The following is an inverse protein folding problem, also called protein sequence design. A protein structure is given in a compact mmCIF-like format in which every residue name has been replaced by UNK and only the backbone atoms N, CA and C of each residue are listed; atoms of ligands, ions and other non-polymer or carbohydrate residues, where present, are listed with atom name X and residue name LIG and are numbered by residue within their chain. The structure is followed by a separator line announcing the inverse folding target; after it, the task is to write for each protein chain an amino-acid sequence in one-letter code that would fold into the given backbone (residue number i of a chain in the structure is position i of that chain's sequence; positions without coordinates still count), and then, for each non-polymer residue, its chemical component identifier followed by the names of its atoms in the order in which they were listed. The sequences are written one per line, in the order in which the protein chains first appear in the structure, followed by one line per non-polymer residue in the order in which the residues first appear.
data_IF_244977870130
#
_entry.id   IF_244977870130
#
_cell.length_a   1.000
_cell.length_b   1.000
_cell.length_c   1.000
_cell.angle_alpha   90.00
_cell.angle_beta   90.00
_cell.angle_gamma   90.00
#
_symmetry.space_group_name_H-M   'P 1'
#
loop_
_entity.id
_entity.type
_entity.pdbx_description
1 polymer ?
#
# COMPACT_ATOMS: atom_id res chain seq x y z
N UNK A 1 -23.25 -40.69 -25.85
CA UNK A 1 -23.19 -40.51 -23.98
C UNK A 1 -21.86 -41.21 -23.55
N UNK A 2 -20.92 -40.30 -23.41
CA UNK A 2 -19.40 -40.56 -22.67
C UNK A 2 -18.69 -39.29 -22.85
N UNK A 3 -18.51 -37.81 -23.29
CA UNK A 3 -17.80 -36.99 -23.80
C UNK A 3 -19.12 -35.72 -22.52
N UNK A 4 -19.43 -35.67 -22.38
CA UNK A 4 -20.01 -35.20 -20.64
C UNK A 4 -19.18 -34.79 -19.43
N UNK A 5 -18.87 -36.44 -19.38
CA UNK A 5 -18.07 -36.70 -18.04
C UNK A 5 -17.55 -36.28 -17.53
N UNK A 6 -15.84 -36.06 -18.61
CA UNK A 6 -14.81 -36.26 -18.66
C UNK A 6 -14.28 -34.77 -18.39
N UNK A 7 -15.11 -33.74 -18.87
CA UNK A 7 -14.91 -32.53 -19.07
C UNK A 7 -15.20 -31.46 -17.72
N UNK A 8 -16.81 -32.35 -17.38
CA UNK A 8 -16.74 -31.79 -15.90
C UNK A 8 -15.82 -32.07 -14.92
N UNK A 9 -15.73 -33.38 -14.40
CA UNK A 9 -14.16 -33.81 -13.66
C UNK A 9 -13.17 -32.81 -13.22
N UNK A 10 -12.59 -32.71 -14.83
CA UNK A 10 -11.56 -31.96 -14.70
C UNK A 10 -11.78 -30.44 -13.98
N UNK A 11 -12.90 -29.91 -14.96
CA UNK A 11 -13.22 -28.58 -13.97
C UNK A 11 -13.46 -28.91 -12.48
N UNK A 12 -13.97 -29.52 -11.94
CA UNK A 12 -13.85 -29.69 -10.70
C UNK A 12 -12.55 -30.17 -9.57
N UNK A 13 -12.23 -31.12 -10.17
CA UNK A 13 -10.55 -30.47 -10.34
C UNK A 13 -9.66 -29.62 -9.84
N UNK A 14 -10.31 -29.11 -10.84
CA UNK A 14 -9.02 -27.71 -10.67
C UNK A 14 -10.05 -26.59 -9.98
N UNK A 15 -11.35 -26.29 -9.98
CA UNK A 15 -11.80 -25.68 -8.98
C UNK A 15 -11.66 -26.08 -7.26
N UNK A 16 -11.69 -27.05 -6.96
CA UNK A 16 -11.07 -27.63 -5.98
C UNK A 16 -9.43 -27.23 -5.35
N UNK A 17 -8.78 -27.59 -6.45
CA UNK A 17 -6.91 -26.99 -6.51
C UNK A 17 -6.88 -26.15 -5.94
N UNK A 18 -7.77 -24.83 -6.59
CA UNK A 18 -7.78 -23.37 -6.63
C UNK A 18 -8.03 -22.62 -5.46
N UNK A 19 -9.53 -23.58 -4.58
CA UNK A 19 -9.49 -23.09 -3.85
C UNK A 19 -8.88 -23.48 -2.78
N UNK A 20 -8.53 -24.83 -2.61
CA UNK A 20 -7.50 -25.33 -1.39
C UNK A 20 -6.42 -24.55 -1.65
N UNK A 21 -5.79 -23.98 -2.84
CA UNK A 21 -4.23 -23.22 -2.54
C UNK A 21 -4.56 -21.75 -2.53
N UNK A 22 -5.91 -21.09 -2.22
CA UNK A 22 -6.13 -19.23 -1.95
C UNK A 22 -6.18 -19.39 -0.67
N UNK A 23 -7.21 -20.71 -0.08
CA UNK A 23 -7.26 -20.96 1.37
C UNK A 23 -5.76 -21.43 2.41
N UNK A 24 -4.47 -22.05 1.56
CA UNK A 24 -3.81 -21.65 2.05
C UNK A 24 -2.18 -20.69 2.19
N UNK A 25 -2.80 -19.64 0.79
CA UNK A 25 -2.08 -18.45 0.91
C UNK A 25 -2.76 -17.37 1.83
N UNK A 26 -4.06 -17.71 1.92
CA UNK A 26 -4.98 -16.64 3.34
C UNK A 26 -4.47 -16.93 4.67
N UNK A 27 -4.96 -18.04 4.72
CA UNK A 27 -4.11 -19.11 6.12
C UNK A 27 -2.48 -18.22 6.60
N UNK A 28 -1.56 -18.51 5.07
CA UNK A 28 -0.37 -17.60 5.95
C UNK A 28 -0.15 -16.43 5.57
N UNK A 29 -0.85 -15.70 4.64
CA UNK A 29 -0.92 -13.86 5.37
C UNK A 29 -1.76 -13.76 6.68
N UNK A 30 -2.62 -14.69 6.38
CA UNK A 30 -3.22 -14.73 8.35
C UNK A 30 -2.23 -14.78 9.27
N UNK A 31 -1.08 -15.17 9.11
CA UNK A 31 -0.13 -15.48 10.41
C UNK A 31 0.55 -14.68 10.21
N UNK A 32 1.04 -13.98 9.29
CA UNK A 32 1.86 -12.54 8.94
C UNK A 32 1.56 -11.56 10.14
N UNK A 33 2.48 -11.34 11.31
CA UNK A 33 2.02 -10.30 12.10
C UNK A 33 1.65 -9.08 11.58
N UNK A 34 1.12 -7.98 11.56
CA UNK A 34 0.77 -6.78 11.49
C UNK A 34 2.18 -6.23 12.51
N UNK A 35 3.55 -5.78 11.36
CA UNK A 35 4.40 -5.04 11.77
C UNK A 35 4.57 -3.87 11.54
N UNK A 36 4.03 -2.33 11.94
CA UNK A 36 4.50 -1.13 11.53
C UNK A 36 6.01 -1.23 11.15
N UNK A 37 6.27 -0.68 9.79
CA UNK A 37 7.44 -0.32 9.54
C UNK A 37 8.06 0.96 10.77
N UNK A 38 9.09 0.43 11.24
CA UNK A 38 9.99 1.44 12.17
C UNK A 38 10.13 2.59 11.19
N UNK A 39 10.14 4.14 12.15
CA UNK A 39 10.68 5.19 11.08
C UNK A 39 11.80 4.64 11.82
N UNK A 40 12.29 5.51 9.63
CA UNK A 40 13.96 5.64 9.56
C UNK A 40 14.30 6.54 10.23
N UNK A 41 15.82 5.84 10.98
CA UNK A 41 16.91 6.30 12.34
C UNK A 41 17.62 7.53 11.70
N UNK A 42 18.01 8.23 11.85
CA UNK A 42 18.67 9.22 11.16
C UNK A 42 19.98 9.17 10.43
N UNK A 43 20.56 7.69 10.68
CA UNK A 43 21.89 7.75 9.63
C UNK A 43 21.02 6.86 8.39
N UNK A 44 20.22 6.03 8.62
CA UNK A 44 19.11 5.90 7.39
C UNK A 44 18.52 7.04 6.31
N UNK A 45 18.33 8.06 7.27
CA UNK A 45 17.48 8.82 6.44
C UNK A 45 18.71 9.96 5.55
N UNK A 46 19.49 10.27 6.48
CA UNK A 46 20.92 10.59 5.70
C UNK A 46 22.07 9.87 4.80
N UNK A 47 21.42 7.99 4.39
CA UNK A 47 21.59 7.56 3.41
C UNK A 47 23.71 7.01 4.23
N UNK A 48 23.95 6.79 5.35
CA UNK A 48 25.15 6.81 6.18
C UNK A 48 24.98 5.92 7.28
N UNK A 49 23.64 4.91 7.31
CA UNK A 49 24.03 3.53 8.27
C UNK A 49 24.76 2.62 7.78
N UNK A 50 25.19 2.14 6.56
CA UNK A 50 26.31 1.66 6.27
C UNK A 50 27.75 2.30 6.65
N UNK A 51 28.49 3.50 7.01
CA UNK A 51 29.32 3.77 7.27
C UNK A 51 29.99 3.98 8.54
N UNK A 52 30.96 2.76 8.94
CA UNK A 52 31.58 2.89 9.89
C UNK A 52 32.11 4.04 10.50
N UNK A 53 32.80 4.86 10.52
CA UNK A 53 32.77 6.05 10.45
C UNK A 53 31.70 6.75 11.25
N UNK A 54 30.33 6.88 11.10
CA UNK A 54 29.49 7.50 11.38
C UNK A 54 28.68 6.58 12.81
N UNK A 55 29.09 5.65 12.63
CA UNK A 55 28.81 4.49 14.16
C UNK A 55 29.78 4.30 15.26
N UNK A 56 31.37 4.78 14.70
CA UNK A 56 32.31 5.51 15.62
C UNK A 56 31.83 6.85 16.18
N UNK A 57 31.73 7.39 15.19
CA UNK A 57 31.30 8.39 15.64
C UNK A 57 30.24 8.90 16.92
N UNK A 58 29.08 7.90 16.36
CA UNK A 58 27.69 8.05 17.48
C UNK A 58 28.22 7.37 18.75
N UNK A 59 28.71 6.22 18.89
CA UNK A 59 29.45 5.57 20.43
C UNK A 59 29.80 6.64 20.71
N UNK A 60 30.94 7.18 20.41
CA UNK A 60 32.12 7.87 21.14
C UNK A 60 31.60 9.18 21.62
N UNK A 61 30.30 9.57 20.61
CA UNK A 61 29.31 10.77 21.04
C UNK A 61 28.64 10.22 22.72
N UNK A 62 28.71 9.13 22.81
CA UNK A 62 27.46 8.94 24.08
C UNK A 62 28.97 8.14 25.10
N UNK A 63 29.77 8.47 24.78
CA UNK A 63 30.46 7.33 25.75
C UNK A 63 31.40 8.87 26.27
N UNK A 64 31.76 9.90 25.85
CA UNK A 64 32.79 11.01 26.02
C UNK A 64 31.80 11.84 27.42
N UNK A 65 32.44 11.72 28.41
CA UNK A 65 31.75 12.25 29.55
C UNK A 65 31.44 13.80 29.28
N UNK A 66 32.32 14.75 28.60
CA UNK A 66 32.36 16.03 28.31
C UNK A 66 31.51 16.26 27.19
N UNK A 67 30.92 15.31 26.32
CA UNK A 67 30.31 15.44 25.23
C UNK A 67 28.58 16.18 25.59
N UNK A 68 27.86 16.96 24.60
CA UNK A 68 26.82 17.39 25.13
C UNK A 68 25.45 16.76 24.81
N UNK A 69 25.49 15.36 25.49
CA UNK A 69 24.49 14.63 25.79
C UNK A 69 24.10 14.53 27.26
N UNK A 70 24.64 15.29 28.35
CA UNK A 70 24.51 15.40 29.54
C UNK A 70 23.63 13.80 29.88
N UNK A 71 24.86 12.99 29.64
CA UNK A 71 24.32 11.63 30.51
C UNK A 71 25.90 11.50 31.71
N UNK A 72 26.70 12.30 31.37
CA UNK A 72 28.40 12.30 32.42
C UNK A 72 28.98 11.32 31.79
N UNK A 73 29.13 10.52 32.75
CA UNK A 73 30.13 9.25 33.08
C UNK A 73 29.37 7.95 32.89
N UNK A 74 28.08 7.78 32.76
CA UNK A 74 26.85 6.74 33.01
C UNK A 74 26.87 6.09 32.08
N UNK A 75 27.17 6.40 30.78
CA UNK A 75 27.02 5.35 29.62
C UNK A 75 28.33 4.76 29.33
N UNK A 76 29.75 5.20 29.95
CA UNK A 76 30.60 4.51 30.05
C UNK A 76 30.85 3.75 30.76
N UNK A 77 30.54 3.80 32.36
CA UNK A 77 30.40 3.24 33.41
C UNK A 77 29.65 2.01 33.08
N UNK A 78 28.43 2.57 32.53
CA UNK A 78 27.67 1.12 32.22
C UNK A 78 28.15 0.14 31.32
N UNK A 79 28.58 0.82 30.38
CA UNK A 79 29.49 -0.39 29.55
C UNK A 79 30.98 -0.65 30.30
N UNK A 80 31.72 0.11 30.44
CA UNK A 80 33.19 -0.70 31.37
C UNK A 80 32.80 -1.79 32.58
N UNK A 81 31.62 -1.75 33.01
CA UNK A 81 31.70 -2.51 34.05
C UNK A 81 30.62 -3.82 32.88
N UNK A 82 29.89 -3.50 32.09
CA UNK A 82 29.52 -5.20 31.49
C UNK A 82 30.53 -5.60 30.80
N UNK A 83 31.61 -4.53 30.47
CA UNK A 83 32.82 -5.14 29.87
C UNK A 83 34.01 -6.33 30.92
N UNK A 84 33.99 -5.44 31.95
CA UNK A 84 34.47 -6.12 33.26
C UNK A 84 34.08 -7.45 33.66
N UNK A 85 32.67 -7.74 33.11
CA UNK A 85 31.70 -8.84 33.86
C UNK A 85 31.75 -9.99 32.70
N UNK A 86 32.56 -9.69 31.41
CA UNK A 86 32.96 -10.29 30.49
C UNK A 86 33.99 -11.80 31.25
N UNK A 87 33.62 -12.64 30.91
CA UNK A 87 35.22 -13.86 31.22
C UNK A 87 35.88 -13.75 29.96
N UNK A 88 35.84 -13.49 29.20
CA UNK A 88 36.52 -13.02 27.78
C UNK A 88 37.58 -12.29 28.02
N UNK A 89 37.62 -10.80 28.98
CA UNK A 89 38.26 -9.78 28.77
C UNK A 89 39.09 -9.94 30.34
N UNK A 90 40.25 -10.16 31.46
CA UNK A 90 40.53 -9.93 32.07
C UNK A 90 40.63 -8.71 32.34
N UNK A 91 39.90 -7.76 32.36
CA UNK A 91 39.92 -6.14 33.05
C UNK A 91 39.30 -6.01 34.07
N UNK A 92 39.30 -5.09 35.09
CA UNK A 92 39.13 -4.50 36.03
C UNK A 92 39.30 -3.07 35.65
N UNK A 93 38.44 -2.09 36.39
CA UNK A 93 38.36 -0.71 36.22
C UNK A 93 38.23 -0.28 38.11
N UNK A 94 38.34 1.00 38.25
CA UNK A 94 37.92 1.67 39.53
C UNK A 94 37.13 2.82 39.44
N UNK A 95 35.72 2.56 39.71
CA UNK A 95 34.75 3.66 39.68
C UNK A 95 34.93 4.61 39.91
N UNK A 96 35.42 4.93 41.28
CA UNK A 96 36.58 6.34 41.84
C UNK A 96 37.23 6.78 40.34
N UNK A 97 37.74 6.17 39.71
CA UNK A 97 39.04 6.46 39.08
C UNK A 97 38.08 7.31 37.21
N UNK A 98 36.97 6.98 37.25
CA UNK A 98 35.96 7.08 36.17
C UNK A 98 36.10 8.66 35.53
N UNK A 99 36.10 9.13 36.17
CA UNK A 99 36.81 10.37 35.79
C UNK A 99 38.14 11.27 35.28
N UNK A 100 39.06 10.16 35.23
CA UNK A 100 40.24 10.14 34.84
C UNK A 100 40.89 9.27 33.57
N UNK A 101 39.41 8.56 33.27
CA UNK A 101 39.25 7.82 31.59
C UNK A 101 39.43 9.23 30.44
N UNK A 102 40.38 9.15 29.51
CA UNK A 102 40.24 9.28 28.54
C UNK A 102 40.19 8.28 26.96
N UNK A 103 39.37 9.27 26.56
CA UNK A 103 38.65 8.46 24.76
C UNK A 103 39.00 9.49 23.54
N UNK A 104 39.84 8.81 22.94
CA UNK A 104 39.78 9.29 21.90
C UNK A 104 39.89 8.48 20.76
N UNK A 105 39.27 9.26 19.23
CA UNK A 105 39.09 8.24 18.25
C UNK A 105 40.10 8.57 16.88
N UNK A 106 40.03 7.55 16.01
CA UNK A 106 41.27 7.81 15.17
C UNK A 106 43.00 8.05 15.50
N UNK A 107 43.33 7.23 16.37
CA UNK A 107 44.34 7.61 16.97
C UNK A 107 45.64 7.08 16.47
N UNK A 108 46.53 7.95 16.10
CA UNK A 108 47.81 7.43 15.27
C UNK A 108 48.71 6.41 15.84
N UNK A 109 49.22 5.70 15.07
CA UNK A 109 50.21 4.68 15.51
C UNK A 109 51.08 4.82 14.22
N UNK A 110 52.58 4.08 14.34
CA UNK A 110 53.31 3.73 13.40
C UNK A 110 52.78 2.42 12.70
N UNK A 111 51.72 1.96 12.76
CA UNK A 111 51.34 0.63 12.04
C UNK A 111 49.81 0.71 11.47
N UNK A 112 49.37 2.16 11.92
CA UNK A 112 47.69 2.65 11.28
C UNK A 112 47.19 3.25 12.36
N UNK A 113 45.94 3.36 12.11
CA UNK A 113 45.02 4.22 13.28
C UNK A 113 43.68 3.56 13.77
N UNK A 114 44.11 3.06 15.15
CA UNK A 114 43.18 2.72 15.51
C UNK A 114 41.87 3.39 15.95
N UNK A 115 40.62 2.72 15.66
CA UNK A 115 39.40 3.48 15.89
C UNK A 115 38.90 4.19 16.86
N UNK A 116 38.98 3.58 18.33
CA UNK A 116 38.90 4.07 19.45
C UNK A 116 40.06 3.64 20.60
N UNK A 117 40.53 4.62 21.43
CA UNK A 117 41.47 4.07 22.54
C UNK A 117 40.88 4.80 23.69
N UNK A 118 40.74 4.27 24.74
CA UNK A 118 40.28 4.51 26.00
C UNK A 118 41.22 4.14 27.12
N UNK A 119 41.95 5.39 27.72
CA UNK A 119 43.24 4.45 28.83
C UNK A 119 42.94 6.03 30.46
N UNK A 120 43.02 5.02 31.44
CA UNK A 120 43.73 5.48 32.18
C UNK A 120 45.35 5.50 32.43
N UNK A 121 46.06 7.16 32.55
CA UNK A 121 47.35 6.94 32.52
C UNK A 121 48.05 6.31 33.37
N UNK A 122 48.96 5.73 33.12
CA UNK A 122 49.30 4.75 34.00
C UNK A 122 49.14 3.56 34.47
N UNK A 123 47.74 2.84 34.14
CA UNK A 123 46.77 1.74 34.90
C UNK A 123 47.19 1.15 34.19
N UNK A 124 45.71 1.65 32.48
CA UNK A 124 45.61 0.45 31.78
C UNK A 124 44.76 1.35 30.25
N UNK A 125 44.61 0.14 29.00
CA UNK A 125 44.15 0.87 28.22
C UNK A 125 43.09 0.21 27.45
N UNK A 126 42.38 0.29 26.82
CA UNK A 126 41.56 -0.63 25.86
C UNK A 126 41.64 -0.06 24.27
N UNK A 127 41.77 -1.00 23.63
CA UNK A 127 42.21 -0.34 21.79
C UNK A 127 40.83 -1.14 21.25
N UNK A 128 40.33 -0.32 20.57
CA UNK A 128 39.27 -1.06 19.83
C UNK A 128 39.26 -0.83 17.84
N UNK A 129 39.32 -1.62 17.41
CA UNK A 129 38.76 -1.96 15.97
C UNK A 129 37.57 -2.12 15.82
N UNK A 130 37.09 -1.01 15.24
CA UNK A 130 35.68 -1.48 14.87
C UNK A 130 35.01 -2.18 13.23
N UNK A 131 34.07 -2.81 13.33
CA UNK A 131 33.78 -3.19 11.92
C UNK A 131 32.44 -3.32 11.52
N UNK A 132 31.86 -3.02 10.60
CA UNK A 132 30.56 -3.10 10.10
C UNK A 132 30.08 -4.28 9.44
N UNK A 133 30.40 -3.90 8.14
CA UNK A 133 30.00 -5.20 6.65
C UNK A 133 31.52 -5.34 6.27
N UNK A 134 32.78 -4.76 7.01
CA UNK A 134 34.07 -5.20 5.85
C UNK A 134 34.56 -6.28 6.97
N UNK A 135 35.45 -7.21 6.65
CA UNK A 135 36.35 -7.62 7.60
C UNK A 135 37.58 -7.01 7.93
N UNK A 136 38.26 -7.17 8.74
CA UNK A 136 39.80 -6.57 9.28
C UNK A 136 40.52 -6.37 7.87
N UNK A 137 41.42 -5.22 7.43
CA UNK A 137 42.58 -5.25 6.60
C UNK A 137 43.46 -6.09 6.68
N UNK A 138 44.51 -5.95 5.86
CA UNK A 138 45.47 -7.08 6.03
C UNK A 138 46.75 -6.63 7.02
N UNK A 139 46.71 -7.36 8.31
CA UNK A 139 47.75 -7.13 9.75
C UNK A 139 47.52 -6.28 10.39
N UNK A 140 45.99 -5.69 10.47
CA UNK A 140 45.57 -4.04 11.09
C UNK A 140 46.06 -4.45 12.89
N UNK A 141 45.18 -5.78 13.07
CA UNK A 141 45.17 -6.01 14.31
C UNK A 141 46.24 -6.43 14.80
N UNK A 142 47.25 -7.35 14.63
CA UNK A 142 48.82 -7.63 14.52
C UNK A 142 49.67 -6.04 14.84
N UNK A 143 49.35 -5.69 13.90
CA UNK A 143 50.21 -4.11 13.79
C UNK A 143 49.91 -3.34 15.48
N UNK A 144 48.60 -3.25 15.44
CA UNK A 144 48.86 -2.50 16.77
C UNK A 144 48.87 -3.24 17.77
N UNK A 145 48.96 -4.85 18.29
CA UNK A 145 49.54 -5.18 18.91
C UNK A 145 50.83 -4.97 19.78
N UNK A 146 51.26 -4.80 18.02
CA UNK A 146 53.14 -4.82 18.08
C UNK A 146 53.70 -3.45 18.23
N UNK A 147 52.88 -1.93 18.21
CA UNK A 147 53.39 -0.51 18.24
C UNK A 147 53.59 -0.53 19.74
N UNK A 148 54.99 0.00 19.78
CA UNK A 148 55.19 0.21 21.13
C UNK A 148 54.89 1.62 21.84
N UNK A 149 54.02 2.55 21.35
CA UNK A 149 53.49 3.65 21.32
C UNK A 149 52.23 3.88 20.33
N UNK A 150 51.26 4.75 21.32
CA UNK A 150 50.07 5.29 20.88
C UNK A 150 50.16 6.92 20.45
N UNK A 151 51.35 6.94 19.16
CA UNK A 151 51.97 8.96 19.44
C UNK A 151 51.01 9.39 19.25
N UNK A 152 49.70 9.40 18.74
CA UNK A 152 48.41 10.15 18.85
C UNK A 152 47.69 11.09 19.66
N UNK A 153 48.19 9.95 21.26
CA UNK A 153 47.88 10.65 22.20
C UNK A 153 48.77 10.71 23.18
N UNK A 154 50.16 9.94 22.85
CA UNK A 154 51.21 10.21 23.87
C UNK A 154 51.81 9.14 24.86
N UNK A 155 50.73 8.27 24.28
CA UNK A 155 51.03 7.01 25.38
C UNK A 155 51.88 5.83 25.20
N UNK A 156 52.68 5.64 25.72
CA UNK A 156 54.11 4.58 25.53
C UNK A 156 53.22 3.28 26.12
N UNK A 157 53.13 2.35 25.45
CA UNK A 157 52.99 0.89 26.21
C UNK A 157 53.60 0.70 27.05
N UNK A 158 55.40 1.15 27.31
CA UNK A 158 55.91 0.57 28.66
C UNK A 158 55.69 1.42 29.63
N UNK A 159 54.54 2.23 29.61
CA UNK A 159 54.56 2.70 31.17
C UNK A 159 53.10 2.48 31.36
N UNK A 160 52.24 1.09 30.75
CA UNK A 160 51.39 0.26 31.46
C UNK A 160 51.46 -1.19 32.01
N UNK A 161 51.24 -1.31 32.92
CA UNK A 161 51.24 -2.84 32.99
C UNK A 161 51.18 -3.98 31.82
N UNK A 162 51.52 -4.82 31.56
CA UNK A 162 51.29 -6.10 30.71
C UNK A 162 49.52 -6.42 31.29
N UNK A 163 49.62 -6.48 32.15
CA UNK A 163 47.79 -6.93 32.09
C UNK A 163 47.25 -5.96 32.00
N UNK A 164 46.96 -4.49 31.60
CA UNK A 164 46.59 -3.46 31.61
C UNK A 164 46.20 -3.26 30.26
N UNK A 165 46.95 -4.04 29.64
CA UNK A 165 46.74 -3.87 27.79
C UNK A 165 45.77 -4.35 27.23
N UNK A 166 44.71 -3.91 26.50
CA UNK A 166 43.31 -4.69 26.38
C UNK A 166 42.85 -4.45 24.74
N UNK A 167 42.12 -5.10 24.33
CA UNK A 167 41.96 -5.01 22.52
C UNK A 167 40.79 -5.74 22.49
N UNK A 168 39.82 -5.18 21.89
CA UNK A 168 38.30 -5.49 21.85
C UNK A 168 38.81 -5.33 20.17
N UNK A 169 37.73 -6.32 19.15
CA UNK A 169 36.98 -6.26 18.05
C UNK A 169 36.01 -6.22 17.94
N UNK A 170 35.37 -4.75 17.69
CA UNK A 170 33.76 -4.77 17.79
C UNK A 170 33.25 -4.63 15.82
N UNK A 171 32.39 -5.80 16.11
CA UNK A 171 32.35 -6.23 14.71
C UNK A 171 30.84 -7.02 14.46
N UNK A 172 29.69 -7.49 13.51
CA UNK A 172 28.62 -8.44 13.76
C UNK A 172 29.46 -9.35 14.17
N UNK A 173 28.46 -10.31 15.25
CA UNK A 173 28.09 -11.90 15.52
C UNK A 173 28.34 -12.86 14.36
N UNK A 174 28.58 -12.64 13.04
CA UNK A 174 28.84 -13.50 12.09
C UNK A 174 30.31 -13.23 11.65
N UNK A 175 30.86 -11.77 12.13
CA UNK A 175 31.92 -11.66 10.94
C UNK A 175 33.69 -12.93 11.21
N UNK A 176 34.12 -12.21 10.05
CA UNK A 176 35.48 -13.16 10.82
C UNK A 176 36.27 -12.17 11.89
N UNK A 177 36.90 -13.11 12.74
CA UNK A 177 37.63 -13.08 13.87
C UNK A 177 38.95 -12.23 13.35
N UNK A 178 39.53 -11.35 14.44
CA UNK A 178 40.44 -10.99 13.94
C UNK A 178 41.85 -11.43 13.71
N UNK A 179 42.87 -10.87 13.54
CA UNK A 179 44.05 -11.64 12.90
C UNK A 179 45.11 -11.49 14.10
N UNK A 180 44.61 -10.89 15.38
CA UNK A 180 45.63 -11.07 16.47
C UNK A 180 44.68 -11.93 17.45
N UNK A 181 45.57 -12.65 18.59
CA UNK A 181 44.93 -13.77 19.42
C UNK A 181 44.36 -12.28 20.14
N UNK A 182 45.24 -11.43 21.06
CA UNK A 182 44.87 -10.67 21.65
C UNK A 182 43.73 -9.93 21.89
N UNK A 183 43.16 -9.45 20.57
CA UNK A 183 41.75 -9.33 20.53
C UNK A 183 40.71 -9.83 20.42
N UNK A 184 39.69 -9.51 21.66
CA UNK A 184 38.61 -10.31 22.41
C UNK A 184 37.50 -9.47 21.00
N UNK A 185 36.69 -10.80 20.64
CA UNK A 185 36.12 -10.15 19.67
C UNK A 185 34.03 -9.89 20.69
N UNK A 186 33.87 -8.92 20.36
CA UNK A 186 32.58 -8.44 20.60
C UNK A 186 31.27 -7.98 19.63
N UNK A 187 30.35 -8.34 20.29
CA UNK A 187 29.09 -7.76 18.95
C UNK A 187 28.31 -6.79 18.81
N UNK A 188 28.24 -5.98 18.05
CA UNK A 188 27.46 -4.91 17.84
C UNK A 188 26.06 -4.88 18.30
N UNK A 189 25.54 -6.46 18.30
CA UNK A 189 24.11 -6.65 18.39
C UNK A 189 24.45 -6.58 20.42
N UNK A 190 25.53 -7.32 20.87
CA UNK A 190 25.70 -7.32 22.77
C UNK A 190 25.46 -5.54 22.87
N UNK A 191 26.87 -5.23 22.36
CA UNK A 191 26.79 -3.34 22.81
C UNK A 191 25.23 -2.73 22.56
N UNK A 192 24.68 -2.94 21.24
CA UNK A 192 22.86 -2.44 21.97
C UNK A 192 22.29 -2.93 22.41
N UNK A 193 22.23 -4.30 22.93
CA UNK A 193 21.73 -4.86 24.05
C UNK A 193 21.86 -3.82 25.41
N UNK A 194 23.67 -3.92 25.54
CA UNK A 194 23.75 -3.13 26.96
C UNK A 194 23.60 -1.94 27.15
N UNK A 195 23.19 -1.11 25.70
CA UNK A 195 22.63 0.42 25.51
C UNK A 195 20.96 0.17 25.60
N UNK A 196 20.58 -0.60 25.40
CA UNK A 196 19.48 -0.74 25.22
C UNK A 196 19.01 -0.81 26.79
N UNK A 197 19.47 -1.87 27.86
CA UNK A 197 19.77 -2.40 29.13
C UNK A 197 19.93 -0.70 30.03
N UNK A 198 20.92 0.01 29.81
CA UNK A 198 21.26 1.47 30.27
C UNK A 198 19.61 2.34 30.05
N UNK A 199 18.92 2.02 28.82
CA UNK A 199 18.35 3.08 28.88
C UNK A 199 16.95 2.58 29.58
N UNK A 200 16.66 1.28 29.30
CA UNK A 200 15.89 0.78 30.23
C UNK A 200 15.46 0.67 31.92
N UNK A 201 16.75 1.02 32.46
CA UNK A 201 17.07 1.34 33.65
C UNK A 201 17.21 2.73 34.27
N UNK A 202 17.69 3.17 32.98
CA UNK A 202 17.73 4.79 33.40
C UNK A 202 16.79 5.87 33.24
N UNK A 203 15.49 4.81 33.33
CA UNK A 203 13.96 5.40 32.89
C UNK A 203 13.80 7.23 33.32
N UNK A 204 13.55 7.95 33.00
CA UNK A 204 13.19 9.34 33.63
C UNK A 204 14.32 10.29 34.24
N UNK A 205 15.48 9.22 34.68
CA UNK A 205 17.12 9.94 35.20
C UNK A 205 17.85 10.91 34.07
N UNK A 206 17.75 11.37 32.61
CA UNK A 206 18.02 11.84 31.54
C UNK A 206 17.26 12.93 30.57
N UNK A 207 17.70 13.61 30.05
CA UNK A 207 16.84 14.20 28.85
C UNK A 207 16.75 13.64 28.04
N UNK A 208 15.30 13.74 27.44
CA UNK A 208 14.26 12.75 26.42
C UNK A 208 14.89 12.81 25.46
N UNK A 209 15.20 14.24 25.07
CA UNK A 209 16.28 14.31 23.39
C UNK A 209 17.33 12.95 23.37
N UNK A 210 18.73 13.07 24.75
CA UNK A 210 19.34 12.39 24.14
C UNK A 210 19.11 10.72 24.77
N UNK A 211 18.05 10.63 25.59
CA UNK A 211 17.36 9.13 25.69
C UNK A 211 17.12 8.60 23.88
N UNK A 212 16.26 9.51 23.49
CA UNK A 212 16.05 8.99 22.21
C UNK A 212 17.09 9.02 21.21
N UNK A 213 18.22 10.09 21.01
CA UNK A 213 19.29 10.05 20.38
C UNK A 213 19.73 8.80 20.71
N UNK A 214 19.97 8.24 22.05
CA UNK A 214 20.80 6.94 22.20
C UNK A 214 20.18 5.72 21.51
N UNK A 215 18.38 5.55 21.77
CA UNK A 215 18.12 5.09 21.08
C UNK A 215 17.54 4.91 19.49
N UNK A 216 17.73 5.71 18.94
CA UNK A 216 17.70 5.87 17.44
C UNK A 216 19.17 5.38 17.24
N UNK A 217 20.08 5.30 17.70
CA UNK A 217 21.38 5.04 17.52
C UNK A 217 21.30 3.23 17.34
N UNK A 218 20.83 2.87 18.75
CA UNK A 218 20.67 1.44 18.90
C UNK A 218 19.67 0.75 17.94
N UNK A 219 18.46 1.68 17.46
CA UNK A 219 17.28 1.09 16.40
C UNK A 219 18.21 1.11 15.09
N UNK A 220 19.32 1.75 15.18
CA UNK A 220 20.26 1.89 13.54
C UNK A 220 21.33 0.32 13.78
N UNK A 221 21.13 0.17 14.74
CA UNK A 221 22.31 -0.96 15.35
C UNK A 221 21.61 -2.33 14.78
N UNK A 222 20.69 -2.33 15.34
CA UNK A 222 19.46 -3.53 14.95
C UNK A 222 19.13 -3.04 13.47
N UNK A 223 18.52 -2.64 13.28
CA UNK A 223 17.99 -2.40 11.46
C UNK A 223 19.01 -3.06 10.36
N UNK A 224 20.28 -2.69 10.64
CA UNK A 224 21.09 -2.74 9.40
C UNK A 224 21.86 -4.13 9.67
N UNK A 225 22.02 -4.51 11.32
CA UNK A 225 22.34 -6.41 11.08
C UNK A 225 21.68 -7.15 11.86
N UNK A 226 20.20 -6.89 11.87
CA UNK A 226 19.28 -7.91 12.04
C UNK A 226 17.84 -7.34 11.68
N UNK A 227 17.53 -7.95 10.51
CA UNK A 227 16.20 -7.82 9.33
C UNK A 227 14.84 -7.79 10.52
N UNK A 228 14.20 -6.58 10.36
CA UNK A 228 13.19 -6.53 11.06
C UNK A 228 12.02 -7.18 10.94
N UNK A 229 11.35 -7.69 12.08
CA UNK A 229 9.68 -8.17 11.99
C UNK A 229 8.98 -7.26 10.53
N UNK A 230 9.16 -6.21 10.48
CA UNK A 230 8.29 -6.04 9.27
C UNK A 230 9.34 -6.57 7.92
N UNK A 231 10.82 -6.10 8.07
CA UNK A 231 11.39 -6.66 6.72
C UNK A 231 11.15 -8.22 6.21
N UNK A 232 10.64 -8.98 7.46
CA UNK A 232 10.95 -10.51 7.23
C UNK A 232 9.36 -10.84 6.70
N UNK A 233 8.20 -9.71 7.27
CA UNK A 233 6.88 -9.97 6.68
C UNK A 233 7.13 -9.78 5.05
N UNK A 234 7.51 -8.42 4.85
CA UNK A 234 7.69 -8.54 3.70
C UNK A 234 8.29 -9.29 2.29
N UNK A 235 9.39 -9.74 3.02
CA UNK A 235 10.27 -11.22 2.50
C UNK A 235 9.36 -12.42 2.33
N UNK A 236 8.35 -12.83 3.64
CA UNK A 236 7.43 -14.01 2.65
C UNK A 236 6.31 -13.35 2.66
N UNK A 237 5.93 -11.86 2.09
CA UNK A 237 4.80 -12.00 1.05
C UNK A 237 5.56 -11.68 -0.18
N UNK A 238 6.40 -11.44 -0.38
CA UNK A 238 7.21 -11.61 -1.65
C UNK A 238 7.52 -12.83 -2.25
N UNK A 239 7.64 -14.05 -1.22
CA UNK A 239 7.50 -15.60 -1.56
C UNK A 239 6.63 -15.97 -1.97
N UNK A 240 5.16 -16.05 -1.09
CA UNK A 240 3.93 -16.35 -1.27
C UNK A 240 3.48 -15.58 -2.75
N UNK A 241 3.88 -14.17 -3.18
CA UNK A 241 3.34 -14.08 -4.26
C UNK A 241 4.45 -15.07 -5.44
N UNK A 242 5.56 -15.11 -5.51
CA UNK A 242 6.02 -15.81 -6.81
C UNK A 242 5.71 -17.31 -6.70
N UNK A 243 5.81 -18.10 -5.28
CA UNK A 243 5.25 -19.24 -5.48
C UNK A 243 3.45 -19.61 -6.23
N UNK A 244 2.69 -18.24 -5.93
CA UNK A 244 1.45 -18.18 -6.18
C UNK A 244 1.21 -17.49 -7.95
N UNK A 245 2.11 -17.26 -8.29
CA UNK A 245 2.17 -16.39 -9.48
C UNK A 245 1.56 -16.68 -10.91
N UNK A 246 1.72 -17.79 -11.00
CA UNK A 246 1.02 -18.51 -11.89
C UNK A 246 -0.24 -18.48 -11.46
N UNK A 247 -0.85 -19.06 -10.31
CA UNK A 247 -2.48 -19.02 -9.74
C UNK A 247 -3.11 -17.57 -10.25
N UNK A 248 -2.53 -17.19 -9.93
CA UNK A 248 -2.67 -15.36 -9.47
C UNK A 248 -2.91 -14.60 -10.86
N UNK A 249 -1.76 -15.07 -11.71
CA UNK A 249 -2.11 -14.62 -13.09
C UNK A 249 -2.90 -15.22 -14.00
N UNK A 250 -3.18 -16.14 -13.42
CA UNK A 250 -4.75 -17.13 -14.28
C UNK A 250 -5.94 -16.40 -13.97
N UNK A 251 -6.09 -16.23 -12.56
CA UNK A 251 -7.23 -15.71 -11.97
C UNK A 251 -7.68 -14.72 -12.47
N UNK A 252 -6.32 -13.57 -12.71
CA UNK A 252 -6.97 -12.63 -13.29
C UNK A 252 -6.94 -12.36 -14.65
N UNK A 253 -6.49 -12.88 -15.40
CA UNK A 253 -6.45 -13.35 -16.66
C UNK A 253 -8.34 -14.03 -16.93
N UNK A 254 -8.72 -14.69 -16.13
CA UNK A 254 -9.78 -15.43 -16.43
C UNK A 254 -11.09 -14.62 -16.04
N UNK A 255 -10.67 -13.40 -15.10
CA UNK A 255 -11.69 -12.48 -14.34
C UNK A 255 -11.89 -11.61 -15.69
N UNK A 256 -10.20 -11.15 -16.17
CA UNK A 256 -10.20 -9.82 -17.61
C UNK A 256 -11.13 -10.85 -18.75
N UNK A 257 -11.57 -11.90 -18.75
CA UNK A 257 -11.94 -12.08 -19.97
C UNK A 257 -13.29 -12.50 -19.99
N UNK A 258 -13.88 -12.54 -18.95
CA UNK A 258 -15.47 -13.10 -18.43
C UNK A 258 -15.98 -11.18 -18.14
N UNK A 259 -15.33 -10.46 -17.69
CA UNK A 259 -15.31 -8.85 -17.12
C UNK A 259 -15.58 -8.33 -18.94
N UNK A 260 -14.50 -8.51 -20.03
CA UNK A 260 -14.77 -8.30 -21.34
C UNK A 260 -16.33 -8.92 -21.76
N UNK A 261 -16.49 -10.11 -21.32
CA UNK A 261 -17.49 -10.70 -22.45
C UNK A 261 -18.80 -10.10 -21.86
N UNK A 262 -18.50 -9.73 -20.55
CA UNK A 262 -20.01 -8.89 -19.73
C UNK A 262 -20.27 -7.82 -19.95
N UNK A 263 -18.69 -7.13 -21.01
CA UNK A 263 -19.02 -5.40 -21.97
C UNK A 263 -19.45 -5.61 -23.19
N UNK A 264 -19.34 -6.61 -23.66
CA UNK A 264 -19.83 -7.03 -25.00
C UNK A 264 -21.58 -7.55 -24.72
N UNK A 265 -21.86 -7.80 -23.79
CA UNK A 265 -23.21 -8.95 -23.77
C UNK A 265 -24.13 -8.37 -22.65
N UNK A 266 -23.76 -7.42 -22.04
CA UNK A 266 -24.64 -6.78 -20.67
C UNK A 266 -25.77 -6.17 -21.06
N UNK A 267 -26.11 -5.37 -21.85
CA UNK A 267 -27.28 -5.48 -22.66
C UNK A 267 -28.13 -6.42 -22.96
N UNK A 268 -27.60 -7.47 -23.93
CA UNK A 268 -28.56 -8.21 -24.55
C UNK A 268 -28.45 -9.56 -23.07
N UNK A 269 -28.09 -9.66 -22.22
CA UNK A 269 -28.14 -10.47 -20.78
C UNK A 269 -29.01 -9.52 -19.77
N UNK A 270 -29.04 -8.31 -19.77
CA UNK A 270 -30.10 -7.81 -19.17
C UNK A 270 -31.26 -7.50 -19.69
N UNK A 271 -32.11 -7.79 -20.96
CA UNK A 271 -32.99 -7.84 -21.64
C UNK A 271 -33.73 -9.07 -21.37
N UNK A 272 -32.61 -10.08 -20.93
CA UNK A 272 -33.53 -11.68 -20.60
C UNK A 272 -33.54 -11.61 -19.12
N UNK A 273 -33.19 -10.77 -18.28
CA UNK A 273 -33.37 -10.73 -17.12
C UNK A 273 -34.46 -9.88 -16.75
N UNK A 274 -34.98 -9.03 -17.79
CA UNK A 274 -35.63 -7.96 -17.72
C UNK A 274 -37.38 -8.65 -18.07
N UNK A 275 -38.29 -9.08 -17.36
CA UNK A 275 -39.67 -9.78 -17.54
C UNK A 275 -40.32 -9.04 -18.62
N UNK A 276 -40.59 -7.85 -19.05
CA UNK A 276 -40.75 -7.28 -19.63
C UNK A 276 -40.18 -6.64 -20.52
N UNK A 277 -38.99 -7.34 -20.89
CA UNK A 277 -38.10 -6.85 -22.17
C UNK A 277 -38.28 -7.54 -22.93
N UNK A 278 -37.86 -7.60 -24.62
CA UNK A 278 -37.89 -8.24 -25.74
C UNK A 278 -36.75 -7.55 -26.01
N UNK A 279 -35.92 -8.51 -26.69
CA UNK A 279 -34.88 -7.95 -28.32
C UNK A 279 -35.43 -8.16 -29.28
N UNK A 280 -35.40 -7.09 -30.24
CA UNK A 280 -35.52 -6.55 -31.26
C UNK A 280 -34.93 -5.97 -32.46
N UNK A 281 -35.31 -6.22 -33.61
CA UNK A 281 -34.67 -5.86 -34.58
C UNK A 281 -34.53 -4.71 -35.26
N UNK A 282 -33.92 -3.35 -34.85
CA UNK A 282 -33.76 -1.85 -35.40
C UNK A 282 -32.25 -1.41 -36.60
N UNK A 283 -32.56 -1.71 -37.59
CA UNK A 283 -31.55 -0.89 -38.56
C UNK A 283 -30.62 0.54 -38.21
N UNK A 284 -31.74 0.96 -37.49
CA UNK A 284 -30.72 2.25 -36.68
C UNK A 284 -30.02 2.09 -35.41
N UNK A 285 -30.22 0.91 -35.01
CA UNK A 285 -29.44 0.67 -33.74
C UNK A 285 -28.11 -0.20 -34.56
N UNK A 286 -26.95 0.34 -33.84
CA UNK A 286 -25.83 -0.51 -34.27
C UNK A 286 -25.78 -2.01 -33.50
N UNK A 287 -25.34 -2.95 -34.79
CA UNK A 287 -25.20 -4.21 -34.18
C UNK A 287 -24.63 -4.39 -32.81
N UNK A 288 -24.18 -3.49 -32.42
CA UNK A 288 -23.02 -3.98 -31.74
C UNK A 288 -23.71 -3.84 -30.43
N UNK A 289 -24.63 -2.41 -30.46
CA UNK A 289 -26.13 -2.31 -28.98
C UNK A 289 -27.33 -3.20 -29.02
N UNK A 290 -27.48 -3.70 -28.22
CA UNK A 290 -28.89 -4.51 -27.84
C UNK A 290 -30.21 -2.99 -28.32
N UNK A 291 -31.16 -3.57 -28.76
CA UNK A 291 -32.36 -2.98 -29.01
C UNK A 291 -33.59 -4.04 -28.25
N UNK A 292 -34.39 -2.99 -27.64
CA UNK A 292 -34.54 -3.84 -26.46
C UNK A 292 -36.40 -2.73 -26.54
N UNK A 293 -37.39 -3.79 -26.87
CA UNK A 293 -38.45 -3.51 -26.26
C UNK A 293 -39.36 -3.35 -25.55
N UNK A 294 -39.26 -2.48 -24.13
CA UNK A 294 -39.55 -2.91 -22.73
C UNK A 294 -41.14 -2.02 -22.66
N UNK A 295 -41.85 -2.88 -21.82
CA UNK A 295 -43.38 -2.68 -21.12
C UNK A 295 -43.14 -2.55 -20.14
N UNK A 296 -43.77 -0.95 -20.07
CA UNK A 296 -43.48 -0.15 -18.57
C UNK A 296 -45.11 -0.74 -17.82
N UNK A 297 -45.54 -0.40 -16.40
CA UNK A 297 -45.69 -0.68 -15.56
C UNK A 297 -47.60 -0.04 -15.53
N UNK A 298 -47.53 0.79 -16.78
CA UNK A 298 -48.32 1.46 -16.99
C UNK A 298 -49.27 0.87 -18.69
N UNK A 299 -48.71 0.14 -18.98
CA UNK A 299 -48.96 -1.00 -20.36
C UNK A 299 -48.00 -0.21 -21.64
N UNK A 300 -47.67 0.87 -21.29
CA UNK A 300 -46.87 1.48 -22.56
C UNK A 300 -45.59 0.79 -23.36
N UNK A 301 -45.13 -0.03 -24.22
CA UNK A 301 -44.21 0.04 -24.51
C UNK A 301 -43.19 0.91 -25.08
N UNK A 302 -41.85 1.09 -25.14
CA UNK A 302 -41.39 1.69 -25.81
C UNK A 302 -40.03 1.12 -26.37
N UNK A 303 -39.02 1.39 -27.19
CA UNK A 303 -38.00 0.98 -27.74
C UNK A 303 -36.80 1.54 -26.96
N UNK A 304 -35.85 0.66 -26.19
CA UNK A 304 -34.84 1.10 -25.92
C UNK A 304 -33.52 0.69 -26.40
N UNK A 305 -32.59 1.52 -26.66
CA UNK A 305 -31.14 1.46 -26.28
C UNK A 305 -30.14 1.19 -25.40
N UNK A 306 -29.41 -0.35 -24.94
CA UNK A 306 -28.69 -0.48 -24.52
C UNK A 306 -27.55 -0.49 -25.33
N UNK A 307 -26.45 0.31 -24.74
CA UNK A 307 -25.00 0.38 -25.51
C UNK A 307 -24.27 -0.20 -25.04
N UNK A 308 -23.89 -1.78 -25.00
CA UNK A 308 -22.79 -2.42 -24.91
C UNK A 308 -21.78 -2.28 -25.92
N UNK A 309 -21.16 -3.14 -25.39
CA UNK A 309 -19.33 -2.91 -26.06
C UNK A 309 -18.69 -1.67 -25.60
N UNK A 310 -19.62 -0.72 -24.52
CA UNK A 310 -18.38 0.90 -24.23
C UNK A 310 -18.42 0.46 -22.64
N UNK A 311 -17.47 0.26 -22.17
CA UNK A 311 -17.35 0.04 -20.71
C UNK A 311 -17.75 1.07 -19.83
N UNK A 312 -16.93 2.25 -20.34
CA UNK A 312 -17.01 3.20 -19.77
C UNK A 312 -18.12 4.00 -19.62
N UNK A 313 -19.02 3.89 -20.68
CA UNK A 313 -20.49 4.76 -20.76
C UNK A 313 -21.51 3.62 -21.55
N UNK A 314 -22.13 2.91 -20.28
CA UNK A 314 -22.94 2.21 -20.99
C UNK A 314 -24.47 2.73 -20.60
N UNK A 315 -24.97 3.42 -21.53
CA UNK A 315 -26.25 3.67 -21.73
C UNK A 315 -26.98 3.14 -21.95
N UNK A 316 -28.37 3.41 -21.09
CA UNK A 316 -29.58 2.78 -21.37
C UNK A 316 -30.47 3.93 -21.47
N UNK A 317 -31.27 4.12 -22.74
CA UNK A 317 -32.37 5.22 -23.50
C UNK A 317 -33.03 4.46 -24.16
N UNK A 318 -34.10 5.15 -24.41
CA UNK A 318 -35.37 5.43 -25.09
C UNK A 318 -34.99 6.17 -26.47
N UNK A 319 -35.31 5.45 -27.45
CA UNK A 319 -34.30 6.27 -28.86
C UNK A 319 -35.14 7.74 -29.03
N UNK A 320 -35.85 8.46 -28.38
CA UNK A 320 -36.59 9.94 -28.66
C UNK A 320 -34.81 10.79 -27.59
N UNK A 321 -34.59 10.25 -26.61
CA UNK A 321 -33.81 11.07 -25.44
C UNK A 321 -32.34 11.27 -25.93
N UNK A 322 -32.07 10.88 -27.13
CA UNK A 322 -30.98 10.75 -28.07
C UNK A 322 -30.92 11.36 -29.53
N UNK A 323 -30.79 12.83 -29.89
CA UNK A 323 -30.88 13.27 -30.27
C UNK A 323 -29.52 14.34 -31.31
N UNK A 324 -29.73 14.12 -32.91
CA UNK A 324 -29.04 15.06 -33.68
C UNK A 324 -29.61 16.56 -34.13
N UNK A 325 -28.97 17.49 -33.40
CA UNK A 325 -29.75 18.68 -33.05
C UNK A 325 -30.18 18.98 -34.41
N UNK A 326 -29.06 19.60 -34.59
CA UNK A 326 -29.48 20.29 -36.25
C UNK A 326 -30.08 19.23 -37.50
N UNK A 327 -30.11 18.03 -37.44
CA UNK A 327 -30.72 17.26 -38.32
C UNK A 327 -32.38 16.98 -37.78
N UNK A 328 -32.89 16.95 -36.66
CA UNK A 328 -33.96 17.12 -35.80
C UNK A 328 -34.00 15.39 -36.16
N UNK A 329 -33.40 14.36 -35.68
CA UNK A 329 -33.51 13.13 -35.99
C UNK A 329 -32.87 12.33 -34.60
N UNK A 330 -33.26 11.20 -34.22
CA UNK A 330 -33.01 10.08 -33.22
C UNK A 330 -31.76 9.83 -33.49
N UNK A 331 -30.42 9.45 -32.75
CA UNK A 331 -29.39 8.99 -32.78
C UNK A 331 -29.17 7.92 -31.74
N UNK A 332 -28.30 7.09 -32.26
CA UNK A 332 -27.71 6.23 -31.26
C UNK A 332 -26.24 6.28 -30.68
N UNK A 333 -26.00 7.05 -31.38
CA UNK A 333 -24.85 7.82 -31.44
C UNK A 333 -23.99 8.66 -30.80
N UNK A 334 -22.83 9.46 -29.94
CA UNK A 334 -22.28 10.29 -29.45
C UNK A 334 -22.32 11.62 -30.84
N UNK A 335 -22.79 11.33 -31.97
CA UNK A 335 -22.73 12.42 -33.49
C UNK A 335 -23.23 13.53 -33.27
N UNK A 336 -22.19 15.21 -32.83
CA UNK A 336 -22.73 16.48 -33.05
C UNK A 336 -23.07 17.20 -33.74
N UNK A 337 -23.93 18.41 -33.40
CA UNK A 337 -24.56 18.86 -32.15
C UNK A 337 -25.13 17.56 -31.44
N UNK A 338 -25.31 17.42 -30.38
CA UNK A 338 -26.69 16.34 -30.08
C UNK A 338 -26.80 16.98 -28.36
N UNK A 339 -28.54 16.36 -28.38
CA UNK A 339 -28.88 16.56 -27.12
C UNK A 339 -29.38 15.03 -26.55
N UNK A 340 -28.50 14.62 -25.13
CA UNK A 340 -28.87 13.29 -24.67
C UNK A 340 -28.80 13.39 -23.33
N UNK A 341 -29.57 12.65 -22.64
CA UNK A 341 -30.24 12.46 -22.02
C UNK A 341 -30.00 10.56 -21.59
N UNK A 342 -29.77 9.74 -20.33
CA UNK A 342 -30.28 8.92 -20.16
C UNK A 342 -29.95 7.93 -18.94
N UNK A 343 -29.77 6.73 -18.70
CA UNK A 343 -29.18 5.78 -17.39
C UNK A 343 -28.33 5.32 -17.98
N UNK A 344 -26.81 5.22 -17.14
CA UNK A 344 -25.95 4.94 -16.89
C UNK A 344 -25.43 4.25 -16.08
N UNK A 345 -24.92 3.27 -16.38
CA UNK A 345 -23.60 2.16 -15.54
C UNK A 345 -22.45 2.49 -15.94
N UNK A 346 -21.12 2.36 -14.92
CA UNK A 346 -19.74 3.00 -15.58
C UNK A 346 -19.11 1.13 -15.43
N UNK A 347 -19.00 0.51 -16.19
CA UNK A 347 -18.31 -0.66 -15.77
C UNK A 347 -16.53 -0.72 -15.11
N UNK A 348 -15.77 -0.30 -16.28
CA UNK A 348 -14.45 -0.12 -16.14
C UNK A 348 -14.39 1.09 -14.82
N UNK A 349 -14.94 2.34 -15.05
CA UNK A 349 -14.95 3.20 -14.08
C UNK A 349 -15.20 3.17 -12.28
N UNK A 350 -16.23 2.23 -12.01
CA UNK A 350 -16.66 1.56 -11.10
C UNK A 350 -16.39 0.09 -10.42
N UNK A 351 -15.62 -0.24 -11.63
CA UNK A 351 -15.48 -1.65 -11.29
C UNK A 351 -14.40 -2.22 -9.88
N UNK A 352 -13.74 -1.09 -9.27
CA UNK A 352 -13.32 -1.24 -7.94
C UNK A 352 -14.42 -1.52 -6.88
N UNK A 353 -15.18 -0.03 -7.04
CA UNK A 353 -16.32 -0.42 -5.98
C UNK A 353 -17.65 -1.68 -6.75
N UNK A 354 -17.78 -1.79 -7.63
CA UNK A 354 -18.12 -3.64 -7.57
C UNK A 354 -17.93 -4.67 -7.44
N UNK A 355 -16.31 -4.61 -7.56
CA UNK A 355 -16.13 -6.12 -7.19
C UNK A 355 -15.61 -6.44 -6.06
N UNK A 356 -15.22 -4.82 -5.23
CA UNK A 356 -14.65 -4.82 -3.75
C UNK A 356 -15.66 -4.57 -2.79
N UNK A 357 -16.22 -3.72 -3.08
CA UNK A 357 -17.55 -3.08 -2.33
C UNK A 357 -18.76 -3.91 -2.25
N UNK A 358 -19.13 -4.58 -3.09
CA UNK A 358 -20.06 -4.96 -3.87
C UNK A 358 -21.28 -4.39 -4.31
N UNK A 359 -20.99 -3.32 -4.69
CA UNK A 359 -21.97 -2.59 -5.41
C UNK A 359 -21.97 -2.07 -6.39
N UNK A 360 -23.66 -1.56 -6.97
CA UNK A 360 -23.72 -1.35 -8.53
C UNK A 360 -24.09 0.30 -8.34
N UNK A 361 -23.21 1.18 -8.94
CA UNK A 361 -23.79 2.37 -9.91
C UNK A 361 -24.35 3.02 -11.01
N UNK A 362 -25.69 3.36 -10.68
CA UNK A 362 -26.32 3.97 -11.96
C UNK A 362 -27.00 5.30 -11.88
N UNK A 363 -26.34 5.94 -12.81
CA UNK A 363 -26.79 7.35 -12.25
C UNK A 363 -28.19 7.61 -14.16
N UNK A 364 -28.92 8.98 -13.49
CA UNK A 364 -29.61 9.14 -14.80
C UNK A 364 -28.29 10.35 -15.20
N UNK A 365 -28.07 10.65 -16.35
CA UNK A 365 -27.13 11.60 -16.74
C UNK A 365 -27.74 12.04 -17.60
N UNK A 366 -27.15 13.88 -17.62
CA UNK A 366 -27.53 14.90 -18.84
C UNK A 366 -25.97 14.91 -19.66
N UNK A 367 -26.01 14.82 -20.34
CA UNK A 367 -24.63 14.60 -21.32
C UNK A 367 -23.80 16.12 -21.76
N UNK A 368 -23.13 16.45 -21.35
CA UNK A 368 -22.21 17.73 -21.60
C UNK A 368 -21.62 17.74 -23.00
N UNK A 369 -21.37 17.00 -23.59
CA UNK A 369 -20.41 16.95 -24.68
C UNK A 369 -21.42 17.10 -25.90
N UNK A 370 -22.73 17.44 -25.65
CA UNK A 370 -23.68 17.37 -27.22
C UNK A 370 -23.89 19.05 -27.90
N UNK A 371 -24.45 19.84 -27.11
CA UNK A 371 -25.08 20.87 -27.02
C UNK A 371 -25.01 21.76 -25.98
N UNK A 372 -24.29 23.23 -25.43
CA UNK A 372 -23.93 23.48 -24.23
C UNK A 372 -25.63 24.54 -24.25
N UNK A 373 -26.55 24.68 -24.56
CA UNK A 373 -27.89 25.11 -24.23
C UNK A 373 -28.85 23.97 -24.10
N UNK A 374 -28.52 22.94 -24.65
CA UNK A 374 -29.38 21.97 -24.12
C UNK A 374 -28.77 21.35 -22.28
N UNK A 375 -27.74 21.30 -22.55
CA UNK A 375 -26.98 21.14 -21.55
C UNK A 375 -26.84 21.46 -20.10
N UNK A 376 -27.23 23.37 -20.41
CA UNK A 376 -27.31 23.79 -18.83
C UNK A 376 -29.32 24.28 -18.90
N UNK A 377 -29.78 24.37 -19.96
CA UNK A 377 -31.63 24.26 -19.83
C UNK A 377 -31.61 23.34 -19.44
N UNK A 378 -31.85 22.02 -19.57
CA UNK A 378 -31.95 20.26 -19.02
C UNK A 378 -31.57 20.85 -17.58
N UNK A 379 -30.47 20.86 -17.08
CA UNK A 379 -29.98 20.79 -15.77
C UNK A 379 -30.92 21.64 -14.96
N UNK A 380 -31.10 23.51 -15.43
CA UNK A 380 -31.72 24.19 -14.55
C UNK A 380 -33.19 23.51 -14.73
N UNK A 381 -34.22 23.26 -15.57
CA UNK A 381 -35.20 22.55 -15.79
C UNK A 381 -35.62 21.34 -14.74
N UNK A 382 -33.82 20.47 -14.32
CA UNK A 382 -34.17 19.23 -13.81
C UNK A 382 -34.22 19.99 -12.32
N UNK A 383 -33.16 20.85 -11.92
CA UNK A 383 -33.42 21.41 -10.56
C UNK A 383 -34.58 22.22 -10.23
N UNK A 384 -35.15 22.80 -11.01
CA UNK A 384 -36.76 23.27 -11.14
C UNK A 384 -37.27 22.60 -10.89
N UNK A 385 -37.81 21.36 -10.96
CA UNK A 385 -38.28 20.11 -10.68
C UNK A 385 -38.03 19.17 -9.86
N UNK A 386 -37.35 19.70 -8.68
CA UNK A 386 -36.69 18.69 -8.01
C UNK A 386 -37.80 17.85 -7.03
N UNK A 387 -38.67 18.65 -6.39
CA UNK A 387 -39.64 18.25 -5.49
C UNK A 387 -40.56 17.06 -6.72
N UNK A 388 -40.57 17.16 -7.53
CA UNK A 388 -41.29 16.34 -8.20
C UNK A 388 -40.75 15.21 -8.59
N UNK A 389 -39.31 15.01 -9.06
CA UNK A 389 -38.18 14.48 -9.26
C UNK A 389 -38.42 13.05 -8.39
N UNK A 390 -37.96 14.21 -6.72
CA UNK A 390 -37.69 13.58 -5.13
C UNK A 390 -38.88 12.64 -4.75
N UNK A 391 -40.35 13.37 -5.84
CA UNK A 391 -41.16 12.31 -5.35
C UNK A 391 -41.22 10.73 -6.32
N UNK A 392 -41.42 11.18 -7.44
CA UNK A 392 -41.08 10.22 -8.70
C UNK A 392 -39.90 8.81 -8.37
N UNK A 393 -39.67 9.37 -7.15
CA UNK A 393 -37.57 8.27 -6.98
C UNK A 393 -38.22 7.69 -5.75
N UNK A 394 -39.35 8.36 -4.72
CA UNK A 394 -39.69 7.68 -3.14
C UNK A 394 -39.91 6.02 -3.23
N UNK A 395 -39.00 5.88 -1.87
CA UNK A 395 -39.06 4.73 -2.05
C UNK A 395 -38.55 3.62 -3.28
N UNK A 396 -37.59 4.13 -4.07
CA UNK A 396 -36.34 3.57 -4.97
C UNK A 396 -35.34 3.75 -4.28
N UNK A 397 -33.94 2.99 -4.89
CA UNK A 397 -32.65 3.39 -4.26
C UNK A 397 -31.49 4.40 -4.83
N UNK A 398 -33.04 5.71 -6.01
CA UNK A 398 -32.18 6.63 -6.71
C UNK A 398 -32.16 7.73 -5.62
N UNK A 399 -30.98 8.86 -5.86
CA UNK A 399 -31.09 9.95 -4.92
C UNK A 399 -30.99 10.97 -5.99
N UNK A 400 -31.31 12.43 -5.88
CA UNK A 400 -30.88 13.50 -6.51
C UNK A 400 -29.77 14.16 -6.18
N UNK A 401 -28.73 14.08 -6.74
CA UNK A 401 -27.46 15.00 -6.91
C UNK A 401 -27.63 16.34 -7.12
N UNK A 402 -26.80 16.90 -6.60
CA UNK A 402 -26.15 18.47 -6.82
C UNK A 402 -25.18 18.37 -8.10
N UNK A 403 -25.26 17.35 -9.04
CA UNK A 403 -24.44 17.40 -9.83
C UNK A 403 -25.20 17.71 -11.45
N UNK A 404 -24.92 18.77 -11.99
CA UNK A 404 -25.36 19.28 -13.63
C UNK A 404 -25.12 17.81 -14.81
N UNK A 405 -24.38 16.93 -14.34
CA UNK A 405 -24.38 15.93 -15.35
C UNK A 405 -24.84 14.99 -14.89
N UNK A 406 -24.46 14.11 -13.74
CA UNK A 406 -25.24 12.78 -13.43
C UNK A 406 -26.42 13.20 -12.33
N UNK A 407 -27.43 13.95 -12.87
CA UNK A 407 -28.49 14.29 -12.17
C UNK A 407 -29.18 13.30 -10.80
N UNK A 408 -29.19 11.99 -11.28
CA UNK A 408 -29.43 11.06 -10.24
C UNK A 408 -28.70 9.91 -10.08
N UNK A 409 -28.51 9.83 -9.07
CA UNK A 409 -27.42 8.62 -8.52
C UNK A 409 -28.34 7.51 -7.74
N UNK A 410 -28.10 6.20 -8.02
CA UNK A 410 -28.78 4.86 -7.73
C UNK A 410 -27.58 4.07 -7.00
N UNK A 411 -27.55 3.67 -6.10
CA UNK A 411 -26.52 2.35 -5.64
C UNK A 411 -27.37 1.14 -5.40
N UNK A 412 -27.07 -0.05 -5.50
CA UNK A 412 -27.26 -1.29 -5.57
C UNK A 412 -26.68 -2.13 -4.97
N UNK A 413 -26.85 -3.39 -4.27
CA UNK A 413 -26.11 -4.52 -3.67
C UNK A 413 -25.93 -5.53 -5.01
N UNK A 414 -24.34 -6.01 -5.40
CA UNK A 414 -24.03 -7.14 -5.71
C UNK A 414 -23.81 -8.29 -5.06
N UNK A 415 -25.13 -8.85 -4.58
CA UNK A 415 -25.28 -9.91 -3.29
C UNK A 415 -24.78 -11.22 -4.65
N UNK A 416 -23.60 -11.58 -4.50
CA UNK A 416 -23.33 -13.25 -5.15
C UNK A 416 -24.26 -14.36 -4.37
N UNK A 417 -24.93 -14.16 -3.25
CA UNK A 417 -25.95 -15.21 -2.65
C UNK A 417 -27.15 -15.57 -3.46
N UNK A 418 -27.45 -16.39 -4.19
CA UNK A 418 -28.37 -16.99 -4.71
C UNK A 418 -28.38 -16.76 -5.92
N UNK A 419 -26.80 -16.49 -6.77
CA UNK A 419 -26.42 -16.30 -7.73
C UNK A 419 -25.67 -17.49 -8.26
N UNK A 420 -25.29 -18.14 -9.59
CA UNK A 420 -24.58 -18.80 -10.14
C UNK A 420 -22.51 -18.04 -9.98
N UNK A 421 -22.99 -16.57 -9.92
CA UNK A 421 -21.86 -16.02 -10.03
C UNK A 421 -21.87 -14.87 -9.56
N UNK A 422 -20.64 -14.07 -9.98
CA UNK A 422 -20.53 -12.42 -9.41
C UNK A 422 -21.32 -11.50 -11.13
N UNK A 423 -21.01 -12.04 -12.23
CA UNK A 423 -21.71 -11.35 -13.10
C UNK A 423 -23.00 -11.37 -12.97
N UNK A 424 -24.12 -12.50 -12.87
CA UNK A 424 -25.24 -13.29 -12.63
C UNK A 424 -26.05 -12.00 -11.44
N UNK A 425 -25.40 -12.17 -10.25
CA UNK A 425 -25.49 -11.10 -9.68
C UNK A 425 -25.39 -9.45 -9.82
N UNK A 426 -24.24 -9.29 -10.61
CA UNK A 426 -24.50 -7.89 -10.89
C UNK A 426 -25.42 -7.65 -12.09
N UNK A 427 -25.64 -8.26 -13.19
CA UNK A 427 -26.84 -8.56 -13.94
C UNK A 427 -28.37 -8.14 -13.03
N UNK A 428 -28.63 -9.10 -12.18
CA UNK A 428 -30.25 -8.93 -10.95
C UNK A 428 -30.19 -7.25 -10.39
N UNK A 429 -28.83 -7.19 -10.12
CA UNK A 429 -28.72 -5.73 -9.56
C UNK A 429 -29.00 -4.65 -10.71
N UNK A 430 -28.68 -4.31 -11.81
CA UNK A 430 -28.39 -3.90 -12.87
C UNK A 430 -30.35 -3.84 -13.43
N UNK A 431 -30.67 -4.95 -13.16
CA UNK A 431 -32.31 -5.41 -13.69
C UNK A 431 -32.80 -4.90 -12.68
N UNK A 432 -32.97 -4.51 -11.10
CA UNK A 432 -33.64 -4.14 -10.38
C UNK A 432 -33.24 -2.55 -10.25
N UNK A 433 -32.42 -1.86 -10.98
CA UNK A 433 -31.88 -0.27 -11.39
C UNK A 433 -33.06 -0.17 -12.67
N UNK A 434 -32.88 -0.69 -13.16
CA UNK A 434 -33.93 -0.71 -14.60
C UNK A 434 -35.23 -0.59 -14.17
N UNK A 435 -35.83 -1.52 -12.99
CA UNK A 435 -37.00 -1.97 -12.24
C UNK A 435 -37.57 -0.46 -11.65
N UNK A 436 -36.45 -0.30 -10.45
CA UNK A 436 -37.11 1.02 -9.85
C UNK A 436 -37.14 2.30 -10.87
N UNK A 437 -35.95 2.22 -11.84
CA UNK A 437 -35.98 3.88 -12.71
C UNK A 437 -36.83 4.01 -13.78
N UNK A 438 -37.28 2.87 -14.17
CA UNK A 438 -37.83 2.38 -15.54
C UNK A 438 -39.65 1.65 -15.38
N UNK A 439 -38.99 0.44 -15.34
CA UNK A 439 -40.28 -0.31 -15.53
C UNK A 439 -41.30 -0.16 -14.65
N UNK A 440 -41.06 -0.02 -13.14
CA UNK A 440 -41.87 0.34 -12.29
C UNK A 440 -42.32 1.59 -12.04
N UNK A 441 -41.51 2.94 -12.52
CA UNK A 441 -41.47 4.02 -12.58
C UNK A 441 -42.00 4.83 -13.79
N UNK A 442 -42.81 4.45 -14.68
CA UNK A 442 -43.36 5.35 -15.84
C UNK A 442 -43.63 6.94 -15.25
N UNK A 443 -44.15 7.63 -13.96
CA UNK A 443 -43.98 8.73 -13.53
C UNK A 443 -41.94 9.62 -14.03
N UNK A 444 -41.15 9.07 -13.19
CA UNK A 444 -39.62 9.72 -13.65
C UNK A 444 -39.40 9.84 -14.89
N UNK A 445 -40.04 8.37 -15.63
CA UNK A 445 -40.03 8.70 -17.21
C UNK A 445 -40.28 9.75 -17.48
N UNK A 446 -41.97 9.96 -17.52
CA UNK A 446 -43.15 10.82 -17.92
C UNK A 446 -42.27 12.07 -17.37
N UNK A 447 -41.84 12.66 -16.54
CA UNK A 447 -40.61 13.81 -16.19
C UNK A 447 -39.30 13.58 -16.95
N UNK A 448 -38.97 13.03 -17.44
CA UNK A 448 -38.09 13.14 -17.73
C UNK A 448 -37.95 13.31 -19.34
N UNK A 449 -39.26 12.70 -19.80
CA UNK A 449 -39.48 13.18 -21.43
C UNK A 449 -39.94 14.51 -21.42
N UNK A 450 -40.47 15.45 -20.42
CA UNK A 450 -41.16 16.34 -20.44
C UNK A 450 -40.00 17.36 -20.53
N UNK A 451 -39.33 17.15 -19.35
CA UNK A 451 -38.47 18.13 -18.88
C UNK A 451 -37.00 18.08 -20.78
N UNK A 452 -37.02 17.18 -21.02
CA UNK A 452 -36.37 16.94 -22.16
C UNK A 452 -36.54 17.28 -23.66
N UNK A 453 -37.96 16.96 -23.86
CA UNK A 453 -38.84 17.96 -24.68
C UNK A 453 -39.35 19.24 -24.74
N UNK A 454 -39.38 19.91 -23.51
CA UNK A 454 -39.47 21.25 -23.27
C UNK A 454 -38.02 21.76 -23.53
N UNK A 455 -36.56 21.01 -23.29
CA UNK A 455 -35.53 21.74 -23.49
C UNK A 455 -35.32 21.95 -25.12
N UNK A 456 -35.98 20.82 -25.93
CA UNK A 456 -35.63 20.92 -27.32
C UNK A 456 -36.36 22.28 -27.30
N UNK A 457 -37.29 22.01 -27.43
CA UNK A 457 -38.18 23.38 -27.84
C UNK A 457 -37.94 24.52 -27.28
N UNK A 458 -37.48 25.13 -26.82
CA UNK A 458 -37.17 26.46 -25.80
C UNK A 458 -35.67 26.88 -25.87
N UNK A 459 -34.90 25.68 -26.11
CA UNK A 459 -33.56 26.17 -26.06
C UNK A 459 -32.84 25.55 -27.36
N UNK A 460 -32.91 24.94 -28.04
CA UNK A 460 -32.62 24.58 -29.35
C UNK A 460 -33.44 25.26 -30.64
N UNK A 461 -34.77 25.56 -30.56
CA UNK A 461 -35.73 25.22 -31.89
C UNK A 461 -35.37 27.16 -31.94
N UNK A 462 -34.67 27.68 -32.39
CA UNK A 462 -34.30 29.45 -32.69
C UNK A 462 -33.95 28.99 -33.98
#
# INVERSE_FOLDING_TARGET
MGYFDVYSMRVTRMTESIEGRLAEVRQRLEMLPESEEPPPTTLQLLGRSEQERDWQQFLVHFLRPDAAHGLGHAVLEHLLLALADRNELEYSFSRFDIGDIQIEQEVSTSAGIPDIVLWASEEWFICWELKIHASEGRDQTVGYVDVDSFDGIGLEKSEIPEDGQHYIYLAPEDASPPAADEFVQVSWEWIASELQTFLAESYDAYPARTTAQLKDFVDTIRSELTMTDYQENQHEMVELYVENYDVITNLEATFEEEWSTLEDTWGTRLAQTLDTATLVENPDVPDEYAAVELEMKNGEQREWTFRQGKSDWSWMFPREWWRKVDENRPVSDATKPNARIGFLHRLEWDRTEAVRDRTLVVYVRNAPSGYKDFYNGFADRFAGARDEIETAIDGTNFTVTDNKSNVLRGEYDIKSDGHEGFFEAYLAALASAMTEGVVSNPELVGSLDRLYKTTIEEDISL
#
